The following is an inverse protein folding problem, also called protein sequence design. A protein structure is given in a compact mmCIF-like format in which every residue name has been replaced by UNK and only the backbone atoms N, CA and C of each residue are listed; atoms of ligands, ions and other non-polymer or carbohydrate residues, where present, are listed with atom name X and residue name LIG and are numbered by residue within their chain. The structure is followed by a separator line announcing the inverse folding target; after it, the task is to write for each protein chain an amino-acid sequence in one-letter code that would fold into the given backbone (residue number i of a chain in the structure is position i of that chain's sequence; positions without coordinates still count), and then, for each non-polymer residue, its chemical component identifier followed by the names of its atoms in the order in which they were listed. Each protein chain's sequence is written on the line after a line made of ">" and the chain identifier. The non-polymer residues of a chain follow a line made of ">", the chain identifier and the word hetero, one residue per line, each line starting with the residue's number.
data_IF_070574809560
#
_entry.id   IF_070574809560
#
_cell.length_a   1.000
_cell.length_b   1.000
_cell.length_c   1.000
_cell.angle_alpha   90.00
_cell.angle_beta   90.00
_cell.angle_gamma   90.00
#
_symmetry.space_group_name_H-M   'P 1'
#
loop_
_entity.id
_entity.type
_entity.pdbx_description
1 polymer ?
#
# COMPACT_ATOMS: atom_id res chain seq x y z
N UNK A 1 8.61 5.47 -3.75
CA UNK A 1 8.15 4.46 -2.82
C UNK A 1 6.39 4.04 -2.86
N UNK A 2 6.20 3.33 -3.90
CA UNK A 2 4.25 3.46 -4.01
C UNK A 2 3.77 2.68 -3.32
N UNK A 3 2.17 3.23 -2.58
CA UNK A 3 1.27 2.52 -1.79
C UNK A 3 1.11 0.89 -2.03
N UNK A 4 0.14 0.69 -1.24
CA UNK A 4 -0.79 -0.54 -1.67
C UNK A 4 -1.78 -0.14 -3.16
N UNK A 5 -1.75 -1.20 -4.10
CA UNK A 5 -1.97 -1.10 -5.77
C UNK A 5 -1.23 -1.19 -6.68
N UNK A 6 0.06 -0.87 -6.69
CA UNK A 6 0.88 -1.70 -7.22
C UNK A 6 1.31 -3.18 -7.60
N UNK A 7 0.63 -4.00 -6.64
CA UNK A 7 1.44 -5.23 -6.59
C UNK A 7 0.73 -6.51 -7.53
N UNK A 8 1.15 -7.25 -8.44
CA UNK A 8 0.70 -7.91 -9.12
C UNK A 8 1.08 -9.49 -8.83
N UNK A 9 0.22 -10.26 -9.37
CA UNK A 9 1.10 -11.98 -9.29
C UNK A 9 2.42 -12.00 -10.05
N UNK A 10 3.32 -12.49 -9.53
CA UNK A 10 4.86 -12.91 -10.18
C UNK A 10 5.82 -11.18 -9.98
N UNK A 11 5.61 -10.02 -9.55
CA UNK A 11 6.35 -8.82 -9.59
C UNK A 11 7.54 -9.24 -8.97
N UNK A 12 8.70 -8.86 -9.79
CA UNK A 12 10.10 -9.45 -9.21
C UNK A 12 10.97 -10.88 -9.25
N UNK A 13 10.02 -12.10 -9.86
CA UNK A 13 10.02 -12.97 -10.50
C UNK A 13 11.48 -12.96 -10.89
N UNK A 14 12.13 -12.38 -12.03
CA UNK A 14 13.04 -12.15 -12.74
C UNK A 14 14.12 -11.86 -11.84
N UNK A 15 13.64 -10.63 -10.96
CA UNK A 15 14.82 -10.39 -10.08
C UNK A 15 15.47 -11.24 -9.27
N UNK A 16 15.04 -12.45 -8.70
CA UNK A 16 15.66 -13.48 -8.23
C UNK A 16 16.95 -14.17 -8.90
N UNK A 17 17.51 -13.91 -10.00
CA UNK A 17 18.46 -14.00 -11.07
C UNK A 17 19.95 -13.14 -10.13
N UNK A 18 19.17 -12.18 -9.48
CA UNK A 18 20.13 -11.15 -8.78
C UNK A 18 20.53 -11.48 -7.08
N UNK A 19 22.09 -12.10 -6.87
CA UNK A 19 21.83 -12.72 -5.44
C UNK A 19 21.41 -11.40 -4.23
N UNK A 20 21.86 -10.55 -4.58
CA UNK A 20 21.89 -9.27 -3.18
C UNK A 20 20.39 -9.01 -3.00
N UNK A 21 19.32 -9.30 -4.16
CA UNK A 21 18.04 -9.21 -4.11
C UNK A 21 17.28 -10.11 -3.70
N UNK A 22 17.99 -11.38 -3.79
CA UNK A 22 17.10 -12.62 -2.97
C UNK A 22 17.96 -12.37 -1.74
N UNK A 23 18.91 -12.71 -1.59
CA UNK A 23 19.47 -12.74 0.10
C UNK A 23 18.62 -11.23 0.85
N UNK A 24 18.45 -10.60 0.10
CA UNK A 24 17.49 -9.30 0.93
C UNK A 24 16.13 -9.85 1.41
N UNK A 25 15.54 -10.69 0.48
CA UNK A 25 13.96 -11.05 0.61
C UNK A 25 14.35 -12.28 1.50
N UNK A 26 15.53 -13.45 1.86
CA UNK A 26 15.28 -13.97 2.54
C UNK A 26 15.68 -13.65 4.00
N UNK A 27 16.69 -12.85 4.47
CA UNK A 27 16.24 -11.73 5.57
C UNK A 27 15.57 -11.26 5.54
N UNK A 28 14.68 -10.48 5.23
CA UNK A 28 13.25 -10.48 5.79
C UNK A 28 12.31 -11.09 6.05
N UNK A 29 12.66 -12.15 5.44
CA UNK A 29 11.26 -13.42 5.12
C UNK A 29 11.68 -14.18 7.02
N UNK A 30 13.20 -14.06 7.18
CA UNK A 30 13.41 -14.77 8.38
C UNK A 30 13.16 -13.80 9.96
N UNK A 31 13.11 -12.53 9.49
CA UNK A 31 12.42 -11.72 10.36
C UNK A 31 11.29 -12.25 10.71
N UNK A 32 10.30 -11.99 9.53
CA UNK A 32 8.95 -12.43 9.90
C UNK A 32 8.46 -13.53 10.73
N UNK A 33 9.33 -15.02 10.34
CA UNK A 33 9.54 -16.16 10.90
C UNK A 33 9.62 -15.57 12.43
N UNK A 34 10.63 -15.40 12.78
CA UNK A 34 11.02 -14.30 14.01
C UNK A 34 9.94 -14.15 15.28
N UNK A 35 8.69 -13.92 14.90
CA UNK A 35 7.45 -13.17 15.31
C UNK A 35 7.01 -13.88 15.86
N UNK A 36 6.42 -13.48 17.24
CA UNK A 36 5.30 -14.87 18.18
C UNK A 36 4.37 -14.64 17.46
N UNK A 37 3.93 -13.96 16.41
CA UNK A 37 3.13 -14.28 15.75
C UNK A 37 2.74 -14.32 14.10
N UNK A 38 4.26 -15.05 13.64
CA UNK A 38 4.70 -15.51 12.32
C UNK A 38 3.34 -15.74 11.46
N UNK A 39 3.42 -15.19 10.34
CA UNK A 39 2.69 -16.25 8.96
C UNK A 39 3.26 -17.27 8.77
N UNK A 40 1.76 -17.69 8.33
CA UNK A 40 1.61 -19.12 7.52
C UNK A 40 2.54 -19.18 6.09
N UNK A 41 2.63 -18.14 5.83
CA UNK A 41 3.21 -18.23 4.28
C UNK A 41 4.71 -17.55 4.29
N UNK A 42 5.55 -17.59 3.23
CA UNK A 42 6.59 -16.52 3.21
C UNK A 42 6.54 -15.74 1.73
N UNK A 43 7.48 -14.68 2.11
CA UNK A 43 7.52 -13.64 1.30
C UNK A 43 7.99 -14.57 -0.56
N UNK A 44 8.83 -15.59 0.14
CA UNK A 44 9.12 -15.67 -1.63
C UNK A 44 7.86 -16.85 -1.92
N UNK A 45 7.39 -17.37 -1.52
CA UNK A 45 6.30 -18.58 -1.55
C UNK A 45 5.29 -17.54 -2.06
N UNK A 46 5.18 -16.31 -1.56
CA UNK A 46 3.94 -15.37 -2.24
C UNK A 46 4.58 -14.86 -3.44
N UNK A 47 5.83 -14.58 -3.71
CA UNK A 47 6.38 -13.60 -4.92
C UNK A 47 6.39 -14.65 -6.29
N UNK A 48 7.01 -16.53 -5.62
CA UNK A 48 6.84 -17.26 -6.75
C UNK A 48 5.63 -18.04 -6.84
N UNK A 49 4.25 -17.61 -6.18
CA UNK A 49 3.19 -17.92 -6.38
C UNK A 49 3.10 -19.60 -5.88
N UNK A 50 4.05 -20.01 -5.12
CA UNK A 50 3.76 -21.11 -4.35
C UNK A 50 3.45 -21.28 -3.42
N UNK A 51 3.19 -20.43 -2.58
CA UNK A 51 2.26 -20.10 -0.99
C UNK A 51 1.01 -20.27 -2.10
N UNK A 52 0.07 -21.16 -0.73
CA UNK A 52 -1.33 -21.73 -0.90
C UNK A 52 -2.10 -20.76 -1.32
N UNK A 53 -3.19 -21.34 -2.37
CA UNK A 53 -3.93 -20.41 -2.87
C UNK A 53 -4.94 -19.59 -1.74
N UNK A 54 -5.08 -19.57 -0.74
CA UNK A 54 -5.80 -19.33 0.14
C UNK A 54 -4.98 -17.66 0.36
N UNK A 55 -3.36 -17.39 0.09
CA UNK A 55 -2.85 -15.90 0.21
C UNK A 55 -2.50 -15.17 -1.16
N UNK A 56 -3.39 -14.47 -1.38
CA UNK A 56 -3.60 -13.58 -2.59
C UNK A 56 -2.43 -12.22 -2.01
N UNK A 57 -1.31 -12.17 -2.73
CA UNK A 57 -1.14 -11.18 -2.60
C UNK A 57 -1.74 -9.55 -3.20
N UNK A 58 -3.48 -9.72 -3.67
CA UNK A 58 -4.55 -8.97 -3.18
C UNK A 58 -5.09 -8.63 -1.63
N UNK A 59 -4.08 -9.34 -0.90
CA UNK A 59 -4.93 -9.56 0.60
C UNK A 59 -4.21 -8.25 1.28
N UNK A 60 -5.16 -7.40 1.56
CA UNK A 60 -4.36 -6.21 2.76
C UNK A 60 -3.12 -6.48 3.92
N UNK A 61 -3.62 -8.16 4.19
CA UNK A 61 -2.27 -8.73 5.33
C UNK A 61 -1.18 -9.04 4.74
N UNK A 62 -1.13 -9.28 3.13
CA UNK A 62 -0.10 -10.06 2.41
C UNK A 62 0.86 -8.62 1.76
N UNK A 63 -0.30 -8.06 0.76
CA UNK A 63 0.20 -6.96 -0.16
C UNK A 63 1.11 -5.85 0.45
N UNK A 64 1.05 -5.01 1.64
CA UNK A 64 1.55 -3.69 2.16
C UNK A 64 2.67 -4.82 2.18
N UNK A 65 2.75 -5.72 3.31
CA UNK A 65 4.35 -6.23 3.49
C UNK A 65 4.96 -7.13 2.05
N UNK A 66 4.41 -7.13 1.42
CA UNK A 66 4.89 -7.61 0.05
C UNK A 66 5.94 -7.18 -0.74
N UNK A 67 4.66 -6.04 -0.56
CA UNK A 67 5.33 -4.58 -1.54
C UNK A 67 6.48 -3.73 -1.02
N UNK A 68 6.67 -3.87 0.28
CA UNK A 68 7.42 -2.59 1.41
C UNK A 68 9.08 -4.46 1.19
N UNK A 69 8.67 -5.13 0.79
CA UNK A 69 9.96 -6.32 0.69
C UNK A 69 10.52 -5.87 -0.58
N UNK A 70 9.86 -5.78 -1.36
CA UNK A 70 10.27 -5.77 -2.58
C UNK A 70 11.13 -4.29 -2.86
N UNK A 71 10.24 -3.30 -2.75
CA UNK A 71 10.56 -1.97 -2.55
C UNK A 71 12.48 -1.76 -1.36
N UNK A 72 12.56 -2.63 -0.41
CA UNK A 72 13.60 -2.96 0.22
C UNK A 72 14.18 -3.72 -0.68
N UNK A 73 14.13 -4.53 -0.92
CA UNK A 73 15.19 -5.44 -2.04
C UNK A 73 15.74 -4.84 -3.57
N UNK A 74 14.90 -3.81 -3.62
CA UNK A 74 14.98 -3.13 -5.34
C UNK A 74 16.19 -2.36 -4.50
N UNK A 75 16.23 -1.51 -3.53
CA UNK A 75 17.15 -0.43 -2.96
C UNK A 75 18.72 -1.17 -2.90
N UNK A 76 18.52 -2.03 -1.94
CA UNK A 76 19.50 -3.05 -1.98
C UNK A 76 20.22 -3.41 -3.23
N UNK A 77 19.48 -4.02 -4.28
CA UNK A 77 20.06 -4.60 -5.75
C UNK A 77 20.81 -2.91 -6.18
N UNK A 78 19.90 -1.50 -6.37
CA UNK A 78 20.41 -0.64 -6.43
C UNK A 78 21.52 -0.20 -6.13
N UNK A 79 21.40 -0.43 -4.52
CA UNK A 79 22.88 0.12 -4.00
C UNK A 79 24.20 -0.85 -4.08
N UNK A 80 23.72 -2.09 -4.31
CA UNK A 80 24.94 -2.68 -4.90
C UNK A 80 25.34 -2.51 -6.05
N UNK A 81 25.08 -1.77 -6.94
CA UNK A 81 25.34 -0.93 -8.20
C UNK A 81 25.70 0.52 -8.03
N UNK A 82 26.47 0.95 -6.94
CA UNK A 82 26.86 1.78 -6.01
C UNK A 82 25.38 3.54 -7.00
N UNK A 83 24.16 2.90 -6.92
CA UNK A 83 23.11 3.76 -7.15
C UNK A 83 22.69 4.01 -5.73
N UNK A 84 22.45 4.77 -5.24
CA UNK A 84 21.95 5.23 -3.92
C UNK A 84 20.98 6.56 -3.94
N UNK A 85 19.63 7.03 -3.22
CA UNK A 85 18.86 8.58 -3.22
C UNK A 85 19.45 9.07 -2.70
N UNK A 86 19.29 10.39 -2.78
CA UNK A 86 19.81 11.56 -2.51
C UNK A 86 18.68 12.16 -1.71
N UNK A 87 16.99 11.75 -1.80
CA UNK A 87 15.92 11.85 -1.39
C UNK A 87 15.10 10.71 -1.66
N UNK A 88 14.23 10.60 -0.62
CA UNK A 88 13.21 9.11 -0.88
C UNK A 88 11.94 10.84 -0.36
N UNK A 89 10.73 9.86 -1.58
CA UNK A 89 9.47 10.07 -1.16
C UNK A 89 8.70 8.69 -1.11
N UNK A 90 7.65 8.41 0.02
CA UNK A 90 7.06 7.65 0.25
C UNK A 90 5.22 7.86 -0.10
N UNK A 91 4.33 7.24 -0.72
CA UNK A 91 3.16 7.37 -0.89
C UNK A 91 2.42 6.87 0.40
N UNK A 92 1.77 6.77 1.22
CA UNK A 92 0.81 5.88 2.37
C UNK A 92 2.04 4.97 2.85
N UNK A 93 1.82 3.82 2.52
CA UNK A 93 2.34 2.75 2.83
C UNK A 93 3.72 2.18 2.62
N UNK A 94 4.15 3.46 1.61
CA UNK A 94 5.39 3.29 0.60
C UNK A 94 6.36 4.19 1.77
N UNK A 95 5.62 5.02 2.82
CA UNK A 95 6.54 5.56 3.55
C UNK A 95 7.63 4.93 4.21
N UNK A 96 6.88 3.18 4.66
CA UNK A 96 8.33 2.55 5.36
C UNK A 96 9.39 1.88 4.91
N UNK A 97 9.38 1.92 3.43
CA UNK A 97 10.13 1.36 2.65
C UNK A 97 10.90 2.27 2.41
N UNK A 98 11.18 3.69 2.04
CA UNK A 98 11.12 4.97 1.73
C UNK A 98 12.10 5.49 2.91
N UNK A 99 11.07 5.23 4.44
CA UNK A 99 12.37 5.33 6.00
C UNK A 99 13.56 4.15 5.52
N UNK A 100 13.08 2.77 5.26
CA UNK A 100 14.65 2.51 4.95
C UNK A 100 15.30 2.41 4.34
N UNK A 101 15.37 3.08 2.79
CA UNK A 101 16.23 3.79 2.01
C UNK A 101 16.70 5.01 2.10
N UNK A 102 15.80 6.22 3.12
CA UNK A 102 16.35 7.15 3.27
C UNK A 102 17.54 6.70 4.81
N UNK A 103 17.79 5.33 5.40
CA UNK A 103 18.60 4.94 6.65
C UNK A 103 17.66 5.36 7.55
N UNK A 104 16.72 5.51 8.06
CA UNK A 104 16.19 6.17 8.75
C UNK A 104 15.85 4.62 10.32
N UNK A 105 14.99 3.66 9.12
CA UNK A 105 14.80 2.43 9.85
C UNK A 105 15.76 1.41 9.39
N UNK A 106 15.96 0.58 10.03
CA UNK A 106 16.61 -1.10 9.40
C UNK A 106 15.22 -1.82 8.87
N UNK A 107 15.66 -2.78 7.74
CA UNK A 107 14.96 -3.27 7.15
C UNK A 107 13.91 -4.68 7.52
N UNK A 108 14.73 -4.59 9.21
CA UNK A 108 13.40 -5.84 10.41
C UNK A 108 12.67 -4.40 10.91
N UNK A 109 12.81 -3.69 10.97
CA UNK A 109 11.68 -2.57 11.60
C UNK A 109 10.93 -1.95 10.51
N UNK A 110 11.39 -2.01 9.08
CA UNK A 110 10.48 -2.19 7.97
C UNK A 110 9.68 -3.08 7.55
N UNK A 111 10.10 -4.62 7.84
CA UNK A 111 9.43 -5.44 7.33
C UNK A 111 8.25 -5.42 8.61
N UNK A 112 8.87 -5.66 9.72
CA UNK A 112 7.90 -5.86 10.80
C UNK A 112 6.42 -4.72 11.16
N UNK A 113 6.63 -3.12 10.64
CA UNK A 113 5.77 -2.15 10.50
C UNK A 113 5.06 -2.61 9.44
N UNK A 114 5.29 -2.98 8.13
CA UNK A 114 4.45 -3.63 7.19
C UNK A 114 3.52 -4.47 7.63
N UNK A 115 4.31 -5.49 7.63
CA UNK A 115 3.57 -6.75 8.56
C UNK A 115 2.27 -7.04 9.33
N UNK A 116 2.88 -5.94 10.78
CA UNK A 116 1.53 -5.48 11.98
C UNK A 116 0.58 -4.67 11.32
N UNK A 117 1.30 -3.63 10.29
CA UNK A 117 -0.30 -2.84 10.06
C UNK A 117 -1.10 -3.37 8.76
N UNK A 118 -0.45 -4.60 7.66
CA UNK A 118 -1.40 -5.58 7.32
C UNK A 118 -2.14 -6.21 7.89
N UNK A 119 -1.66 -6.93 9.31
CA UNK A 119 -2.45 -7.50 9.90
C UNK A 119 -3.34 -6.58 10.48
N UNK A 120 -3.27 -5.40 11.35
CA UNK A 120 -4.24 -4.32 11.72
C UNK A 120 -5.17 -3.79 10.94
N UNK A 121 -4.81 -3.66 9.84
CA UNK A 121 -6.49 -3.12 8.99
C UNK A 121 -6.59 -4.21 8.62
N UNK A 122 -6.76 -5.76 8.05
CA UNK A 122 -7.54 -6.99 8.25
C UNK A 122 -8.30 -6.79 9.46
N UNK A 123 -7.70 -6.77 10.27
CA UNK A 123 -8.56 -6.95 11.49
C UNK A 123 -9.70 -5.92 11.79
N UNK A 124 -9.80 -5.00 10.85
CA UNK A 124 -10.63 -3.70 10.99
C UNK A 124 -11.65 -4.05 10.63
N UNK A 125 -12.90 -4.06 11.37
CA UNK A 125 -14.54 -4.31 11.01
C UNK A 125 -15.04 -3.06 10.42
N UNK A 126 -14.57 -1.90 10.51
CA UNK A 126 -14.87 -0.56 10.09
C UNK A 126 -14.69 -0.89 8.15
N UNK A 127 -16.16 -0.82 7.90
CA UNK A 127 -16.10 -0.81 6.19
C UNK A 127 -16.25 0.55 5.82
N UNK A 128 -15.50 1.00 4.58
CA UNK A 128 -15.82 1.88 3.84
C UNK A 128 -15.77 1.84 2.55
N UNK A 129 -14.95 3.17 1.69
CA UNK A 129 -14.51 2.88 0.31
C UNK A 129 -13.37 4.02 0.48
N UNK A 130 -12.92 3.90 -1.07
CA UNK A 130 -11.81 5.10 -1.24
C UNK A 130 -12.39 4.86 -2.97
N UNK A 131 -12.59 6.34 -3.08
CA UNK A 131 -12.91 6.81 -4.69
C UNK A 131 -10.98 7.86 -4.78
N UNK A 132 -10.93 7.54 -6.18
CA UNK A 132 -9.69 8.11 -6.69
C UNK A 132 -10.86 9.08 -7.71
N UNK A 133 -10.49 10.87 -7.87
CA UNK A 133 -11.54 12.01 -8.23
C UNK A 133 -10.52 12.42 -9.53
N UNK A 134 -10.97 12.79 -10.16
CA UNK A 134 -10.22 13.70 -10.86
C UNK A 134 -10.77 15.55 -10.95
N UNK A 135 -10.40 15.50 -9.68
CA UNK A 135 -10.65 16.85 -9.24
C UNK A 135 -9.72 17.91 -7.93
N UNK A 136 -9.33 18.62 -8.23
CA UNK A 136 -8.12 19.29 -7.48
C UNK A 136 -8.76 19.53 -5.78
N UNK A 137 -7.94 20.12 -4.80
CA UNK A 137 -8.26 19.95 -3.41
C UNK A 137 -9.46 20.88 -3.56
N UNK A 138 -9.20 21.73 -3.66
CA UNK A 138 -10.41 22.85 -2.94
C UNK A 138 -11.97 22.29 -3.88
N UNK A 139 -11.80 21.66 -5.30
CA UNK A 139 -13.28 21.72 -5.23
C UNK A 139 -13.62 20.13 -4.95
N UNK A 140 -12.95 19.19 -5.06
CA UNK A 140 -13.34 17.91 -3.83
C UNK A 140 -13.91 18.52 -2.08
N UNK A 141 -13.10 19.73 -1.39
CA UNK A 141 -13.57 20.06 -0.64
C UNK A 141 -14.60 20.66 -0.62
N UNK A 142 -15.19 21.32 -1.05
CA UNK A 142 -16.26 21.70 -1.35
C UNK A 142 -17.61 20.69 -1.21
N UNK A 143 -17.49 19.74 -2.36
CA UNK A 143 -18.62 18.50 -2.23
C UNK A 143 -18.18 17.79 -1.12
N UNK A 144 -17.74 18.12 -0.34
CA UNK A 144 -17.32 17.39 0.85
C UNK A 144 -18.36 17.87 2.25
N UNK A 145 -18.61 19.31 2.07
CA UNK A 145 -19.33 20.06 3.03
C UNK A 145 -20.53 19.35 2.94
N UNK A 146 -21.63 18.77 2.15
CA UNK A 146 -22.61 18.01 2.15
C UNK A 146 -22.40 16.65 2.75
N UNK A 147 -21.35 16.54 3.12
CA UNK A 147 -21.41 14.87 3.95
C UNK A 147 -20.40 14.78 5.34
N UNK A 148 -20.42 15.84 5.90
CA UNK A 148 -20.51 15.79 7.46
C UNK A 148 -19.75 15.15 8.75
N UNK A 149 -18.61 15.41 7.43
CA UNK A 149 -17.26 14.61 7.68
C UNK A 149 -17.06 12.67 7.19
N UNK A 150 -18.34 12.60 7.03
CA UNK A 150 -18.51 11.18 6.51
C UNK A 150 -17.61 10.66 5.68
N UNK A 151 -16.90 11.37 4.61
CA UNK A 151 -15.86 11.36 3.98
C UNK A 151 -14.44 12.75 3.85
N UNK A 152 -13.38 12.35 3.58
CA UNK A 152 -12.21 13.27 3.67
C UNK A 152 -11.28 13.11 2.34
N UNK A 153 -10.91 14.05 2.51
CA UNK A 153 -9.54 13.60 1.36
C UNK A 153 -8.46 12.78 1.81
N UNK A 154 -8.11 11.73 1.29
CA UNK A 154 -7.06 10.80 1.72
C UNK A 154 -5.96 11.26 1.43
N UNK A 155 -5.99 11.21 0.11
CA UNK A 155 -4.42 11.53 -0.60
C UNK A 155 -4.74 13.07 -1.87
N UNK A 156 -3.88 13.81 -1.87
CA UNK A 156 -3.63 14.69 -2.58
C UNK A 156 -2.46 14.17 -3.92
N UNK A 157 -2.97 13.58 -4.41
CA UNK A 157 -1.84 13.06 -5.73
C UNK A 157 -1.28 13.84 -6.84
N UNK A 158 -2.17 14.98 -7.09
CA UNK A 158 -1.69 15.97 -8.39
C UNK A 158 -2.51 17.38 -8.19
N UNK A 159 -1.95 18.10 -8.50
CA UNK A 159 -3.10 19.34 -8.21
C UNK A 159 -4.44 19.30 -8.89
N UNK A 160 -4.95 18.14 -9.82
CA UNK A 160 -6.23 17.65 -10.51
C UNK A 160 -6.66 16.29 -10.30
N UNK A 161 -5.47 15.92 -8.97
CA UNK A 161 -6.57 14.30 -8.61
C UNK A 161 -6.27 13.89 -6.93
N UNK A 162 -7.44 13.99 -6.20
CA UNK A 162 -7.26 13.88 -5.00
C UNK A 162 -8.00 12.09 -4.90
N UNK A 163 -7.67 11.59 -3.89
CA UNK A 163 -8.35 9.88 -3.99
C UNK A 163 -9.33 10.61 -2.42
N UNK A 164 -10.44 10.20 -2.08
CA UNK A 164 -11.42 10.44 -1.14
C UNK A 164 -11.46 9.64 -0.52
N UNK A 165 -11.76 9.31 0.80
CA UNK A 165 -11.98 8.37 1.51
C UNK A 165 -13.24 8.24 2.88
N UNK A 166 -13.79 7.45 2.92
CA UNK A 166 -15.01 7.28 3.93
C UNK A 166 -15.74 6.53 4.07
N UNK A 167 -17.16 6.55 4.47
CA UNK A 167 -18.53 5.97 4.47
C UNK A 167 -18.67 5.08 3.06
N UNK A 168 -18.97 4.69 2.84
CA UNK A 168 -19.70 3.02 1.70
C UNK A 168 -20.42 3.73 1.04
N UNK A 169 -21.53 4.44 1.43
CA UNK A 169 -22.67 4.78 0.77
C UNK A 169 -22.53 6.63 0.63
N UNK A 170 -21.94 7.37 0.99
CA UNK A 170 -21.60 8.50 1.10
C UNK A 170 -20.55 8.71 -0.18
N UNK A 171 -19.48 7.48 -0.51
CA UNK A 171 -18.33 7.59 -1.51
C UNK A 171 -19.34 7.04 -2.90
N UNK A 172 -20.41 6.14 -2.50
CA UNK A 172 -20.94 5.78 -3.79
C UNK A 172 -22.08 6.99 -4.38
N UNK A 173 -22.46 8.19 -3.11
CA UNK A 173 -23.31 9.31 -4.13
C UNK A 173 -22.65 10.07 -4.19
N UNK A 174 -21.21 10.26 -4.06
CA UNK A 174 -20.29 11.02 -4.71
C UNK A 174 -19.87 10.90 -5.75
N UNK A 175 -19.60 9.12 -6.19
CA UNK A 175 -18.99 8.90 -7.33
C UNK A 175 -20.17 8.37 -8.76
N UNK A 176 -21.63 8.57 -8.49
CA UNK A 176 -22.81 8.96 -8.92
C UNK A 176 -22.89 10.40 -9.51
N UNK A 177 -22.83 10.94 -8.32
CA UNK A 177 -22.79 12.55 -8.74
C UNK A 177 -21.59 12.76 -9.84
N UNK A 178 -20.40 12.80 -9.57
CA UNK A 178 -19.25 12.85 -10.51
C UNK A 178 -19.39 12.22 -11.47
N UNK A 179 -19.32 11.02 -11.99
CA UNK A 179 -19.66 10.31 -13.23
C UNK A 179 -21.29 10.80 -13.91
N UNK A 180 -22.37 11.19 -13.24
CA UNK A 180 -22.95 12.33 -14.34
C UNK A 180 -22.85 13.31 -14.68
N UNK A 181 -21.57 13.95 -14.34
CA UNK A 181 -21.14 15.44 -14.79
C UNK A 181 -20.02 15.02 -15.91
N UNK A 182 -19.70 13.79 -15.91
CA UNK A 182 -18.26 13.43 -16.70
C UNK A 182 -17.24 13.74 -16.35
N UNK A 183 -17.15 13.91 -14.99
CA UNK A 183 -15.53 13.87 -13.76
C UNK A 183 -15.53 12.61 -13.69
N UNK A 184 -14.12 12.55 -13.88
CA UNK A 184 -13.20 11.06 -13.47
C UNK A 184 -13.65 10.66 -12.23
N UNK A 185 -13.77 9.64 -11.83
CA UNK A 185 -14.07 8.80 -10.60
C UNK A 185 -14.17 7.48 -10.56
N UNK A 186 -12.97 6.82 -9.83
CA UNK A 186 -12.95 5.40 -9.49
C UNK A 186 -12.86 4.88 -8.46
N UNK A 187 -13.79 3.74 -8.24
CA UNK A 187 -13.60 3.31 -7.18
C UNK A 187 -12.27 2.40 -6.92
N UNK A 188 -11.31 2.61 -5.60
CA UNK A 188 -9.86 1.85 -5.95
C UNK A 188 -10.65 0.20 -4.69
N UNK A 189 -9.99 -0.75 -5.39
CA UNK A 189 -10.00 -2.24 -4.94
C UNK A 189 -9.40 -2.43 -3.31
N UNK A 190 -9.83 -1.52 -2.63
CA UNK A 190 -9.59 -1.83 -0.97
C UNK A 190 -9.75 -2.59 -0.21
N UNK A 191 -10.12 -4.06 -0.74
CA UNK A 191 -10.68 -4.66 0.10
C UNK A 191 -12.00 -4.05 1.08
N UNK A 192 -12.75 -2.90 0.74
CA UNK A 192 -13.70 -2.38 1.76
C UNK A 192 -13.44 -1.56 2.57
N UNK A 193 -11.95 -0.98 2.47
CA UNK A 193 -11.11 -0.60 3.51
C UNK A 193 -10.94 0.87 3.28
N UNK A 194 -11.14 1.99 4.34
CA UNK A 194 -10.93 3.28 3.81
C UNK A 194 -9.80 4.16 4.67
N UNK A 195 -8.57 4.14 4.02
CA UNK A 195 -7.43 4.45 4.72
C UNK A 195 -7.35 5.75 4.60
N UNK A 196 -6.71 6.38 5.41
CA UNK A 196 -7.17 7.52 6.10
C UNK A 196 -8.08 8.61 5.99
N UNK A 197 -8.78 7.92 6.95
CA UNK A 197 -10.07 8.30 7.24
C UNK A 197 -9.85 7.96 8.62
N UNK A 198 -11.51 8.39 9.47
CA UNK A 198 -12.00 8.03 10.74
C UNK A 198 -12.43 6.32 10.81
N UNK A 199 -12.16 5.65 9.73
CA UNK A 199 -12.24 4.21 9.63
C UNK A 199 -11.12 3.42 10.15
N UNK A 200 -9.80 4.34 10.31
CA UNK A 200 -8.65 3.21 10.65
C UNK A 200 -7.96 4.13 12.27
#
# INVERSE_FOLDING_TARGET
>A
FTGQGAQWQGMGQELFEYRIFRESLEAQDSVLQTLSFAPSWSLIGILNGTADVSHSVQDPEISQTVCTALQIALVDLLKSWSITPHVTVGHSSGEIAASYAAGRISFAEAITIAFCRGISVTKNASEGLMLAVGLNENAASTILLEFKNRVQVAAINSPDSVTLSGDRDSIKDIHGRLTSENIFARILETGGIAYHSYHM
#
